data_IF_606536173899
#
_entry.id   IF_606536173899
#
_cell.length_a   1.000
_cell.length_b   1.000
_cell.length_c   1.000
_cell.angle_alpha   90.00
_cell.angle_beta   90.00
_cell.angle_gamma   90.00
#
_symmetry.space_group_name_H-M   'P 1'
#
loop_
_entity.id
_entity.type
_entity.pdbx_description
1 polymer ?
#
# COMPACT_ATOMS: atom_id res chain seq x y z
N UNK A 1 -8.39 8.10 3.98
CA UNK A 1 -8.92 7.36 3.42
C UNK A 1 -7.95 7.54 1.71
N UNK A 2 -8.15 6.29 1.31
CA UNK A 2 -7.09 6.69 0.17
C UNK A 2 -8.17 5.97 -1.03
N UNK A 3 -8.22 7.19 -2.17
CA UNK A 3 -8.90 7.03 -2.94
C UNK A 3 -8.42 7.56 -4.55
N UNK A 4 -6.75 7.58 -4.64
CA UNK A 4 -6.35 7.99 -5.78
C UNK A 4 -5.83 6.99 -6.67
N UNK A 5 -5.06 7.36 -7.76
CA UNK A 5 -4.48 6.40 -8.69
C UNK A 5 -3.04 5.99 -7.59
N UNK A 6 -2.76 4.81 -8.10
CA UNK A 6 -1.43 3.78 -7.10
C UNK A 6 -0.37 4.96 -7.17
N UNK A 7 0.07 5.45 -7.73
CA UNK A 7 0.76 6.94 -7.56
C UNK A 7 1.40 8.16 -8.31
N UNK A 8 2.22 8.96 -7.99
CA UNK A 8 2.55 9.53 -9.53
C UNK A 8 2.81 8.84 -10.27
N UNK A 9 2.61 9.28 -11.84
CA UNK A 9 2.69 8.59 -13.25
C UNK A 9 4.49 8.66 -12.98
N UNK A 10 5.38 8.95 -12.82
CA UNK A 10 6.23 9.48 -12.87
C UNK A 10 7.54 8.25 -12.03
N UNK A 11 6.45 7.33 -11.12
CA UNK A 11 7.40 6.63 -10.29
C UNK A 11 6.49 5.84 -9.46
N UNK A 12 4.95 4.96 -10.41
CA UNK A 12 4.01 4.25 -10.04
C UNK A 12 4.11 3.47 -8.74
N UNK A 13 6.14 2.87 -9.12
CA UNK A 13 6.35 2.20 -7.93
C UNK A 13 6.39 2.35 -6.63
N UNK A 14 6.37 3.76 -6.42
CA UNK A 14 6.34 4.28 -5.18
C UNK A 14 4.95 3.76 -4.19
N UNK A 15 4.12 4.04 -4.81
CA UNK A 15 2.66 3.07 -4.58
C UNK A 15 2.47 1.93 -3.82
N UNK A 16 1.97 1.54 -3.24
CA UNK A 16 1.16 0.30 -2.44
C UNK A 16 -0.26 0.21 -2.97
N UNK A 17 -0.51 -1.08 -2.71
CA UNK A 17 -1.74 -1.71 -3.22
C UNK A 17 -3.11 -1.34 -2.04
N UNK A 18 -2.88 -0.03 -1.92
CA UNK A 18 -4.05 0.76 -0.18
C UNK A 18 -5.21 1.18 -0.49
N UNK A 19 -5.25 0.59 -1.76
CA UNK A 19 -6.53 1.75 -2.20
C UNK A 19 -8.25 0.92 -1.62
N UNK A 20 -8.59 2.09 -1.04
CA UNK A 20 -9.65 2.36 -0.46
C UNK A 20 -9.35 2.24 1.26
N UNK A 21 -8.06 2.05 1.73
CA UNK A 21 -7.62 2.19 2.85
C UNK A 21 -7.85 3.12 4.03
N UNK A 22 -8.41 3.02 5.07
CA UNK A 22 -8.94 3.81 5.98
C UNK A 22 -7.64 4.06 7.09
N UNK A 23 -7.23 5.08 7.45
CA UNK A 23 -6.81 5.65 8.78
C UNK A 23 -7.88 6.39 9.59
N UNK A 24 -7.86 6.07 10.81
CA UNK A 24 -9.12 6.74 11.69
C UNK A 24 -8.52 7.08 13.12
N UNK A 25 -8.98 8.24 13.05
CA UNK A 25 -8.39 8.94 14.61
C UNK A 25 -9.92 9.28 15.41
N UNK A 26 -9.98 8.76 16.16
CA UNK A 26 -10.95 8.91 17.83
C UNK A 26 -10.05 10.35 19.14
N UNK A 27 -11.16 10.67 19.04
CA UNK A 27 -10.70 11.65 20.41
C UNK A 27 -9.38 12.14 20.35
N UNK A 28 -8.29 12.06 19.09
CA UNK A 28 -6.98 12.71 19.14
C UNK A 28 -6.35 10.73 19.47
N UNK A 29 -6.76 10.43 19.52
CA UNK A 29 -5.70 8.65 19.33
C UNK A 29 -6.18 7.88 18.45
N UNK A 30 -4.79 7.45 17.81
CA UNK A 30 -4.80 6.41 16.15
C UNK A 30 -5.54 5.37 16.70
N UNK A 31 -6.40 4.84 15.84
CA UNK A 31 -7.19 3.60 16.01
C UNK A 31 -6.81 2.61 15.19
N UNK A 32 -7.19 3.19 13.30
CA UNK A 32 -6.61 2.23 12.64
C UNK A 32 -5.02 3.12 11.95
N UNK A 33 -4.35 2.49 11.47
CA UNK A 33 -3.10 3.47 11.00
C UNK A 33 -2.33 2.59 10.20
N UNK A 34 -2.10 3.33 9.27
CA UNK A 34 -1.06 2.58 8.32
C UNK A 34 0.07 1.86 8.26
N UNK A 35 0.78 0.42 7.95
CA UNK A 35 2.13 0.24 8.43
C UNK A 35 3.28 1.07 7.62
N UNK A 36 3.15 1.93 6.73
CA UNK A 36 3.88 2.74 6.11
C UNK A 36 5.00 1.37 5.39
N UNK A 37 6.10 2.39 5.45
CA UNK A 37 7.41 1.79 4.42
C UNK A 37 8.46 1.76 5.89
N UNK A 38 9.07 0.38 5.92
CA UNK A 38 10.34 0.28 6.81
C UNK A 38 11.62 0.37 6.34
N UNK A 39 11.54 -0.20 5.00
CA UNK A 39 12.66 -0.12 3.83
C UNK A 39 12.51 -0.09 2.59
N UNK A 40 13.16 0.72 2.09
CA UNK A 40 13.55 0.95 0.40
C UNK A 40 14.20 -0.37 -0.14
N UNK A 41 14.79 -1.26 0.20
CA UNK A 41 15.16 -2.11 -0.54
C UNK A 41 14.24 -3.28 -0.80
N UNK A 42 14.13 -3.86 -2.26
CA UNK A 42 13.38 -4.86 -2.17
C UNK A 42 13.56 -6.02 -1.26
N UNK A 43 12.81 -6.74 -1.16
CA UNK A 43 12.72 -8.00 -0.54
C UNK A 43 11.45 -8.27 0.18
N UNK A 44 11.13 -9.27 0.81
CA UNK A 44 9.91 -10.16 1.25
C UNK A 44 8.98 -9.12 2.31
N UNK A 45 9.91 -8.21 3.10
CA UNK A 45 9.36 -7.21 4.40
C UNK A 45 8.76 -6.10 3.04
N UNK A 46 9.67 -5.58 2.61
CA UNK A 46 8.93 -4.68 1.29
C UNK A 46 7.74 -4.60 0.20
N UNK A 47 7.76 -5.84 0.24
CA UNK A 47 6.98 -6.79 -0.80
C UNK A 47 5.25 -6.82 0.09
N UNK A 48 5.74 -7.44 1.30
CA UNK A 48 4.44 -7.29 2.40
C UNK A 48 3.83 -5.93 2.84
N UNK A 49 4.84 -5.20 2.96
CA UNK A 49 4.44 -3.30 3.15
C UNK A 49 3.58 -2.81 2.30
N UNK A 50 3.64 -3.32 1.09
CA UNK A 50 3.04 -2.46 -0.52
C UNK A 50 1.85 -3.46 -0.99
N UNK A 51 1.35 -4.83 -0.09
CA UNK A 51 0.19 -5.49 -0.66
C UNK A 51 -1.00 -5.16 0.16
N UNK A 52 -2.07 -5.20 -0.48
CA UNK A 52 -3.60 -5.07 -0.30
C UNK A 52 -3.88 -5.37 1.44
N UNK A 53 -3.06 -6.67 1.74
CA UNK A 53 -3.48 -7.15 2.69
C UNK A 53 -2.71 -6.41 4.05
N UNK A 54 -2.00 -5.89 4.18
CA UNK A 54 -1.05 -4.97 4.76
C UNK A 54 -1.91 -3.72 4.94
N UNK A 55 -2.83 -3.22 4.79
CA UNK A 55 -3.38 -1.79 4.50
C UNK A 55 -5.36 -2.06 5.07
N UNK A 56 -5.46 -1.32 5.56
CA UNK A 56 -7.49 -1.35 6.22
C UNK A 56 -8.17 -1.46 4.92
N UNK A 57 -8.15 -1.53 3.69
CA UNK A 57 -8.68 -1.71 2.64
C UNK A 57 -9.40 -2.94 2.27
N UNK A 58 -10.37 -3.19 1.13
CA UNK A 58 -10.72 -4.16 0.45
C UNK A 58 -9.11 -4.86 -0.11
N UNK A 59 -9.52 -6.46 0.50
CA UNK A 59 -8.52 -7.48 -0.10
C UNK A 59 -9.43 -8.60 -1.02
N UNK A 60 -9.10 -9.30 -2.14
CA UNK A 60 -9.49 -10.24 -2.78
C UNK A 60 -8.62 -11.20 -2.46
N UNK A 61 -9.12 -12.67 -1.99
CA UNK A 61 -8.27 -13.61 -1.59
C UNK A 61 -7.79 -14.60 -2.87
N UNK A 62 -6.33 -14.49 -2.51
CA UNK A 62 -5.21 -14.67 -3.78
C UNK A 62 -5.13 -14.01 -5.05
N UNK A 63 -5.58 -12.52 -4.82
CA UNK A 63 -5.20 -11.60 -5.50
C UNK A 63 -4.86 -10.48 -5.52
N UNK A 64 -3.74 -9.73 -6.08
CA UNK A 64 -3.39 -8.41 -5.50
C UNK A 64 -3.45 -7.72 -6.86
N UNK A 65 -4.19 -6.39 -6.27
CA UNK A 65 -4.12 -5.41 -7.81
C UNK A 65 -3.55 -4.74 -7.90
N UNK A 66 -2.04 -4.84 -7.89
CA UNK A 66 -0.88 -3.91 -8.41
C UNK A 66 0.12 -5.54 -8.19
N UNK A 67 0.73 -5.32 -9.27
CA UNK A 67 2.48 -6.08 -9.74
C UNK A 67 3.56 -5.39 -9.30
N UNK A 68 4.18 -5.72 -8.62
CA UNK A 68 5.82 -5.06 -8.44
C UNK A 68 6.65 -5.24 -9.09
N UNK A 69 7.11 -5.25 -10.09
CA UNK A 69 8.34 -5.65 -11.15
C UNK A 69 10.03 -5.14 -10.57
N UNK A 70 9.89 -3.81 -9.31
CA UNK A 70 11.28 -3.57 -9.10
C UNK A 70 11.29 -2.10 -7.87
N UNK A 71 11.92 -2.01 -7.32
CA UNK A 71 11.71 -0.95 -6.02
C UNK A 71 10.74 0.53 -6.86
N UNK A 72 11.00 0.60 -7.96
CA UNK A 72 10.18 1.95 -8.49
C UNK A 72 9.54 1.62 -9.56
N UNK A 73 9.32 0.25 -10.21
CA UNK A 73 8.36 -0.05 -11.08
C UNK A 73 6.83 -0.54 -10.31
N UNK A 74 5.74 -1.31 -11.31
CA UNK A 74 4.75 -1.48 -10.75
C UNK A 74 4.03 -1.15 -11.91
N UNK A 75 2.51 -2.16 -12.11
CA UNK A 75 1.83 -2.37 -12.84
C UNK A 75 0.71 -2.67 -12.07
N UNK A 76 -0.85 -1.91 -12.42
CA UNK A 76 -1.84 -1.94 -11.47
C UNK A 76 -2.74 -1.70 -12.37
#
# INVERSE_FOLDING_TARGET
>A
MDAGPIGPGWNPGHGHADFLAVEVDVEGERLFVDPGTSQYSTGPRRTHERSAASHNGPCFEGAEPVEYLAASRSAA
#
